data_IF_520317113689
#
_entry.id   IF_520317113689
#
_cell.length_a   1.000
_cell.length_b   1.000
_cell.length_c   1.000
_cell.angle_alpha   90.00
_cell.angle_beta   90.00
_cell.angle_gamma   90.00
#
_symmetry.space_group_name_H-M   'P 1'
#
loop_
_entity.id
_entity.type
_entity.pdbx_description
1 polymer ?
#
# COMPACT_ATOMS: atom_id res chain seq x y z
N UNK A 1 11.87 19.34 -9.75
CA UNK A 1 11.58 19.77 -8.46
C UNK A 1 10.79 18.85 -7.46
N UNK A 2 11.23 18.07 -6.56
CA UNK A 2 10.69 17.19 -5.85
C UNK A 2 9.94 17.47 -5.00
N UNK A 3 8.29 16.99 -5.47
CA UNK A 3 6.96 17.94 -4.26
C UNK A 3 6.76 17.46 -3.24
N UNK A 4 7.91 16.94 -2.43
CA UNK A 4 7.77 16.74 -1.08
C UNK A 4 6.79 15.70 -0.97
N UNK A 5 6.24 14.94 -1.67
CA UNK A 5 5.30 13.35 -1.74
C UNK A 5 6.04 12.30 -0.52
N UNK A 6 7.60 12.10 -0.83
CA UNK A 6 8.31 10.99 -0.15
C UNK A 6 8.84 11.88 1.22
N UNK A 7 8.67 12.98 1.66
CA UNK A 7 9.16 13.53 2.68
C UNK A 7 7.34 13.38 3.57
N UNK A 8 6.55 14.02 2.94
CA UNK A 8 5.27 13.77 4.07
C UNK A 8 4.48 12.31 4.12
N UNK A 9 5.28 11.15 3.21
CA UNK A 9 4.78 10.10 3.84
C UNK A 9 5.70 9.40 4.48
N UNK A 10 7.29 9.60 4.82
CA UNK A 10 8.07 9.66 5.66
C UNK A 10 7.78 10.22 6.80
N UNK A 11 7.23 11.34 7.28
CA UNK A 11 6.84 12.14 8.51
C UNK A 11 5.68 11.68 9.24
N UNK A 12 4.56 11.13 7.63
CA UNK A 12 3.31 9.91 8.41
C UNK A 12 3.78 8.82 9.01
N UNK A 13 4.40 8.21 8.16
CA UNK A 13 5.33 6.69 8.38
C UNK A 13 5.96 6.53 9.90
N UNK A 14 6.77 8.22 10.16
CA UNK A 14 7.26 7.98 11.60
C UNK A 14 6.28 8.87 12.91
N UNK A 15 5.04 9.37 12.43
CA UNK A 15 4.01 9.70 13.43
C UNK A 15 3.36 8.39 13.41
N UNK A 16 3.04 7.77 12.70
CA UNK A 16 2.34 6.71 12.54
C UNK A 16 2.99 5.17 13.81
N UNK A 17 4.14 5.58 13.56
CA UNK A 17 5.05 4.20 14.16
C UNK A 17 5.46 5.18 15.80
N UNK A 18 5.75 6.09 16.11
CA UNK A 18 6.04 6.68 17.16
C UNK A 18 4.81 7.73 17.72
N UNK A 19 4.21 7.17 18.43
CA UNK A 19 3.25 8.31 19.07
C UNK A 19 3.74 9.46 19.59
N UNK A 20 4.87 8.52 20.58
CA UNK A 20 5.51 9.64 21.45
C UNK A 20 6.10 11.19 20.77
N UNK A 21 6.46 11.23 19.39
CA UNK A 21 6.65 12.11 18.54
C UNK A 21 5.31 13.14 17.67
N UNK A 22 4.06 12.56 18.21
CA UNK A 22 2.54 13.49 18.17
C UNK A 22 2.19 14.85 18.96
N UNK A 23 2.41 14.70 20.15
CA UNK A 23 2.29 15.86 20.97
C UNK A 23 3.60 17.00 20.26
N UNK A 24 4.33 16.95 19.45
CA UNK A 24 5.50 17.87 19.27
C UNK A 24 5.25 18.34 17.95
N UNK A 25 4.59 17.61 17.08
CA UNK A 25 4.66 18.18 15.92
C UNK A 25 3.02 17.95 15.19
N UNK A 26 2.08 17.87 16.12
CA UNK A 26 0.46 17.65 15.78
C UNK A 26 -0.10 18.65 16.42
N UNK A 27 -0.86 19.32 16.13
CA UNK A 27 -1.75 20.13 16.92
C UNK A 27 -2.47 19.41 18.17
N UNK A 28 -2.37 20.31 19.25
CA UNK A 28 -2.87 19.40 20.44
C UNK A 28 -4.40 18.86 20.12
N UNK A 29 -5.40 19.80 19.26
CA UNK A 29 -6.53 18.98 18.93
C UNK A 29 -6.62 17.85 18.31
N UNK A 30 -5.51 17.13 17.20
CA UNK A 30 -5.67 16.76 16.55
C UNK A 30 -5.16 15.01 17.48
N UNK A 31 -4.26 15.30 18.22
CA UNK A 31 -3.73 14.64 18.90
C UNK A 31 -4.55 13.97 19.82
N UNK A 32 -5.48 14.84 20.59
CA UNK A 32 -6.04 14.34 21.39
C UNK A 32 -7.07 13.47 20.93
N UNK A 33 -7.48 13.41 19.14
CA UNK A 33 -8.42 12.31 18.55
C UNK A 33 -7.92 11.08 18.09
N UNK A 34 -6.50 11.05 18.35
CA UNK A 34 -5.65 9.76 17.72
C UNK A 34 -5.76 8.89 19.08
N UNK A 35 -6.54 7.92 18.89
CA UNK A 35 -6.95 6.73 20.08
C UNK A 35 -6.20 5.74 19.31
N UNK A 36 -5.44 5.42 18.70
CA UNK A 36 -4.18 4.55 18.42
C UNK A 36 -3.23 4.09 18.99
N UNK A 37 -2.38 3.11 19.44
CA UNK A 37 -0.88 2.95 20.19
C UNK A 37 0.24 3.25 18.94
N UNK A 38 1.09 2.32 18.90
CA UNK A 38 1.76 2.39 17.89
C UNK A 38 1.35 1.60 16.32
N UNK A 39 1.42 2.25 15.14
CA UNK A 39 0.87 1.08 13.95
C UNK A 39 2.74 0.54 13.01
N UNK A 40 2.23 -0.70 12.98
CA UNK A 40 2.99 -1.52 11.88
C UNK A 40 2.82 -1.03 10.61
N UNK A 41 4.14 -0.21 9.85
CA UNK A 41 4.71 0.23 8.73
C UNK A 41 5.15 -0.70 8.37
N UNK A 42 4.49 -0.50 6.51
CA UNK A 42 5.32 -1.02 5.30
C UNK A 42 5.29 0.13 4.08
N UNK A 43 6.37 -0.37 3.69
CA UNK A 43 6.74 0.78 2.49
C UNK A 43 7.15 0.46 1.15
N UNK A 44 6.55 0.38 0.19
CA UNK A 44 7.27 0.08 -1.28
C UNK A 44 7.37 1.08 -2.03
N UNK A 45 8.65 1.57 -2.89
CA UNK A 45 8.45 2.21 -3.87
C UNK A 45 8.95 1.08 -5.26
N UNK A 46 7.96 1.43 -6.03
CA UNK A 46 8.25 1.22 -7.77
C UNK A 46 9.32 1.10 -8.42
N UNK A 47 10.39 1.58 -7.63
CA UNK A 47 11.81 1.52 -7.93
C UNK A 47 12.42 0.71 -8.04
N UNK A 48 12.11 0.16 -6.60
CA UNK A 48 12.69 -1.19 -6.41
C UNK A 48 11.65 -2.78 -6.70
N UNK A 49 13.22 -3.55 -6.77
CA UNK A 49 12.71 -5.02 -7.45
C UNK A 49 13.35 -5.81 -6.45
N UNK A 50 12.36 -6.10 -5.59
CA UNK A 50 12.81 -7.37 -4.36
C UNK A 50 12.57 -9.24 -4.65
N UNK A 51 13.46 -9.68 -4.43
CA UNK A 51 13.66 -11.36 -4.54
C UNK A 51 12.16 -11.61 -4.24
N UNK A 52 11.20 -11.13 -3.21
CA UNK A 52 10.27 -11.94 -2.52
C UNK A 52 8.92 -11.00 -3.27
N UNK A 53 9.08 -10.43 -4.56
CA UNK A 53 8.07 -9.55 -4.96
C UNK A 53 7.46 -8.43 -4.03
N UNK A 54 6.59 -7.53 -4.52
CA UNK A 54 5.55 -6.43 -3.67
C UNK A 54 5.60 -7.08 -2.81
N UNK A 55 4.32 -8.06 -2.40
CA UNK A 55 3.59 -8.62 -1.66
C UNK A 55 4.71 -9.11 -0.45
N UNK A 56 6.11 -10.29 -1.05
CA UNK A 56 6.83 -10.47 0.05
C UNK A 56 7.65 -9.71 0.88
N UNK A 57 7.59 -8.52 -0.16
CA UNK A 57 8.30 -7.32 0.98
C UNK A 57 7.54 -6.62 1.85
N UNK A 58 6.42 -6.55 1.51
CA UNK A 58 4.94 -5.80 2.87
C UNK A 58 4.79 -6.52 3.78
N UNK A 59 4.49 -8.22 3.74
CA UNK A 59 4.40 -8.47 4.59
C UNK A 59 5.72 -9.00 5.63
N UNK A 60 7.13 -9.03 4.53
CA UNK A 60 8.04 -8.93 5.69
C UNK A 60 8.29 -7.96 6.41
N UNK A 61 7.95 -6.39 6.15
CA UNK A 61 8.03 -5.24 6.86
C UNK A 61 7.20 -5.10 8.07
N UNK A 62 6.03 -5.53 7.66
CA UNK A 62 4.48 -6.02 8.73
C UNK A 62 5.34 -7.10 9.69
N UNK A 63 6.12 -8.04 9.75
CA UNK A 63 6.94 -8.89 10.57
C UNK A 63 6.10 -10.55 9.96
N UNK A 64 5.10 -10.57 8.97
CA UNK A 64 4.86 -12.11 8.96
C UNK A 64 5.22 -12.33 7.52
N UNK A 65 6.92 -12.81 7.49
CA UNK A 65 7.40 -12.95 6.58
C UNK A 65 7.04 -14.60 6.41
N UNK A 66 7.08 -15.25 7.45
CA UNK A 66 6.69 -17.06 7.55
C UNK A 66 5.33 -17.12 6.58
N UNK A 67 4.30 -15.94 7.35
CA UNK A 67 3.04 -16.28 6.63
C UNK A 67 2.49 -16.13 4.81
N UNK A 68 3.88 -15.26 4.43
CA UNK A 68 3.68 -14.97 3.34
C UNK A 68 4.33 -15.82 1.88
N UNK A 69 5.54 -17.03 2.72
CA UNK A 69 6.58 -17.30 2.20
C UNK A 69 6.19 -18.63 1.22
N UNK A 70 5.16 -19.17 1.08
CA UNK A 70 4.67 -19.89 -0.29
C UNK A 70 4.21 -18.88 -1.08
N UNK A 71 4.04 -17.99 -1.06
CA UNK A 71 3.72 -16.47 -1.82
C UNK A 71 4.53 -16.49 -3.15
N UNK A 72 6.02 -16.45 -2.45
CA UNK A 72 7.31 -16.35 -3.16
C UNK A 72 8.52 -17.35 -3.54
N UNK A 73 8.69 -18.27 -2.63
CA UNK A 73 9.67 -19.56 -2.24
C UNK A 73 9.70 -20.23 -3.48
N UNK A 74 8.30 -20.38 -4.46
CA UNK A 74 8.48 -21.58 -5.23
C UNK A 74 7.82 -20.50 -6.46
N UNK A 75 8.30 -19.44 -7.01
CA UNK A 75 8.22 -18.21 -7.44
C UNK A 75 6.45 -17.61 -7.22
N UNK A 76 6.25 -16.74 -8.11
CA UNK A 76 5.16 -15.61 -7.54
C UNK A 76 3.69 -16.38 -7.39
N UNK A 77 3.06 -16.38 -6.59
CA UNK A 77 1.90 -16.93 -6.86
C UNK A 77 0.89 -15.39 -5.88
N UNK A 78 -0.10 -14.99 -6.94
CA UNK A 78 -0.75 -13.74 -6.29
C UNK A 78 -1.52 -14.30 -4.74
N UNK A 79 -1.74 -12.86 -4.04
CA UNK A 79 -1.83 -13.09 -3.23
C UNK A 79 -3.38 -12.63 -2.94
N UNK A 80 -4.38 -13.82 -1.92
CA UNK A 80 -6.03 -12.99 -2.19
C UNK A 80 -6.38 -12.14 -0.84
N UNK A 81 -7.42 -11.71 -1.04
CA UNK A 81 -7.90 -11.23 0.30
C UNK A 81 -8.10 -11.48 1.94
N UNK A 82 -8.57 -12.95 1.73
CA UNK A 82 -8.04 -13.71 3.06
C UNK A 82 -6.62 -14.11 3.49
N UNK A 83 -5.88 -14.03 2.57
CA UNK A 83 -3.96 -13.80 3.11
C UNK A 83 -3.78 -12.73 3.56
N UNK A 84 -4.21 -11.78 3.19
CA UNK A 84 -4.00 -10.26 3.14
C UNK A 84 -4.56 -10.19 4.69
N UNK A 85 -5.71 -10.41 4.59
CA UNK A 85 -6.31 -10.19 6.36
C UNK A 85 -5.65 -11.01 7.32
N UNK A 86 -5.32 -11.97 7.15
CA UNK A 86 -4.45 -12.59 7.79
C UNK A 86 -2.54 -11.85 7.86
N UNK A 87 -2.03 -11.62 6.90
CA UNK A 87 -1.03 -10.64 7.49
C UNK A 87 -1.18 -9.65 7.85
N UNK A 88 -2.04 -8.90 8.06
CA UNK A 88 -2.52 -7.43 8.66
C UNK A 88 -2.54 -7.70 9.49
N UNK A 89 -4.19 -8.46 9.78
CA UNK A 89 -4.66 -8.72 11.42
C UNK A 89 -5.44 -7.25 12.03
N UNK A 90 -5.59 -7.21 13.12
CA UNK A 90 -6.47 -6.23 13.71
C UNK A 90 -5.66 -5.00 14.45
N UNK A 91 -4.16 -5.34 13.98
CA UNK A 91 -3.44 -4.36 14.59
C UNK A 91 -3.27 -2.93 13.82
N UNK A 92 -2.88 -1.42 14.42
CA UNK A 92 -2.77 -0.40 13.43
C UNK A 92 -1.90 -0.63 12.20
N UNK A 93 -2.27 -0.65 11.35
CA UNK A 93 -1.49 -0.88 10.04
C UNK A 93 -1.53 0.33 9.03
N UNK A 94 0.02 0.77 8.32
CA UNK A 94 -0.13 1.55 7.39
C UNK A 94 0.75 1.53 6.53
N UNK A 95 0.20 1.08 4.93
CA UNK A 95 1.01 0.83 4.32
C UNK A 95 0.99 1.91 3.16
N UNK A 96 2.18 1.96 2.83
CA UNK A 96 2.60 3.04 1.59
C UNK A 96 3.10 2.75 0.84
N UNK A 97 2.64 3.02 -0.29
CA UNK A 97 2.48 2.31 -1.91
C UNK A 97 3.51 4.14 -2.59
N UNK A 98 4.79 4.22 -2.83
CA UNK A 98 4.98 5.17 -3.89
C UNK A 98 5.92 4.48 -5.22
N UNK A 99 4.99 5.35 -6.06
CA UNK A 99 5.99 5.44 -7.64
C UNK A 99 5.80 4.12 -8.05
N UNK A 100 4.54 3.29 -7.91
CA UNK A 100 3.82 2.07 -8.59
C UNK A 100 4.06 1.36 -9.94
N UNK A 101 4.42 2.67 -11.06
CA UNK A 101 4.57 2.20 -12.77
C UNK A 101 6.17 1.73 -13.03
N UNK A 102 7.07 2.28 -12.60
CA UNK A 102 7.93 1.48 -13.22
C UNK A 102 8.16 0.27 -12.55
N UNK A 103 7.83 -0.44 -11.49
CA UNK A 103 7.70 -1.91 -10.87
C UNK A 103 6.63 -2.02 -12.03
N UNK A 104 5.53 -1.90 -11.78
CA UNK A 104 4.11 -2.69 -13.36
C UNK A 104 5.09 -2.94 -14.51
N UNK A 105 6.23 -1.51 -14.60
CA UNK A 105 6.31 -1.84 -16.48
C UNK A 105 7.11 -2.80 -16.59
N UNK A 106 8.02 -2.97 -15.36
CA UNK A 106 9.13 -4.06 -15.46
C UNK A 106 8.45 -5.90 -14.97
N UNK A 107 7.46 -5.81 -14.33
CA UNK A 107 6.74 -7.02 -13.95
C UNK A 107 5.53 -7.57 -15.29
N UNK A 108 5.09 -6.40 -16.04
CA UNK A 108 4.69 -6.74 -17.54
C UNK A 108 5.61 -7.27 -18.54
N UNK A 109 6.77 -7.60 -18.32
CA UNK A 109 7.33 -8.36 -19.16
C UNK A 109 8.03 -9.31 -18.77
N UNK A 110 7.72 -9.89 -17.58
CA UNK A 110 7.69 -11.23 -16.54
C UNK A 110 6.52 -11.87 -17.02
N UNK A 111 6.49 -13.11 -18.30
CA UNK A 111 5.26 -13.86 -18.33
C UNK A 111 5.62 -15.17 -17.17
N UNK A 112 4.20 -15.29 -16.70
CA UNK A 112 3.84 -16.55 -15.93
C UNK A 112 2.70 -17.01 -16.37
N UNK A 113 2.93 -18.40 -16.44
CA UNK A 113 1.71 -19.18 -17.65
C UNK A 113 1.18 -18.35 -18.79
N UNK A 114 -0.06 -18.10 -18.68
CA UNK A 114 -0.99 -17.36 -19.65
C UNK A 114 -0.94 -16.30 -19.31
N UNK A 115 -0.38 -15.27 -18.34
CA UNK A 115 0.01 -13.83 -17.66
C UNK A 115 1.10 -13.37 -17.78
N UNK A 116 1.30 -12.19 -17.15
CA UNK A 116 2.50 -11.67 -16.79
C UNK A 116 2.39 -11.74 -15.08
N UNK A 117 3.76 -11.17 -14.77
CA UNK A 117 3.93 -10.82 -13.13
C UNK A 117 3.19 -9.61 -12.76
N UNK A 118 3.02 -8.63 -13.44
CA UNK A 118 2.19 -7.35 -13.52
C UNK A 118 0.58 -7.69 -13.85
N UNK A 119 -0.05 -8.72 -13.79
CA UNK A 119 -1.55 -8.89 -13.65
C UNK A 119 -1.10 -9.84 -11.85
N UNK A 120 -0.43 -10.36 -11.85
CA UNK A 120 -0.74 -10.87 -10.47
C UNK A 120 -0.27 -10.02 -9.18
N UNK A 121 0.48 -8.51 -9.87
CA UNK A 121 0.74 -7.56 -9.16
C UNK A 121 -0.44 -6.42 -8.54
N UNK A 122 -1.17 -6.77 -10.05
CA UNK A 122 -2.48 -5.35 -10.16
C UNK A 122 -3.65 -6.77 -9.25
N UNK A 123 -3.53 -7.99 -9.49
CA UNK A 123 -4.75 -8.69 -8.77
C UNK A 123 -3.95 -8.70 -7.26
N UNK A 124 -2.63 -8.57 -6.79
CA UNK A 124 -2.87 -8.98 -5.50
C UNK A 124 -3.00 -7.88 -4.40
N UNK A 125 -2.49 -6.59 -5.43
CA UNK A 125 -2.44 -5.02 -5.03
C UNK A 125 -4.24 -4.57 -4.42
N UNK A 126 -5.14 -5.27 -5.90
CA UNK A 126 -6.81 -5.23 -5.16
C UNK A 126 -6.84 -5.89 -4.19
N UNK A 127 -6.35 -7.01 -4.25
CA UNK A 127 -7.21 -7.69 -2.96
C UNK A 127 -6.47 -7.02 -1.54
N UNK A 128 -5.60 -6.28 -1.37
CA UNK A 128 -4.62 -6.01 -0.85
C UNK A 128 -6.02 -5.16 0.02
N UNK A 129 -6.24 -3.73 -1.14
CA UNK A 129 -7.30 -2.82 -0.79
C UNK A 129 -8.75 -2.92 -0.50
N UNK A 130 -9.10 -4.37 -0.46
CA UNK A 130 -10.33 -5.21 -0.01
C UNK A 130 -9.89 -5.14 0.95
N UNK A 131 -9.13 -5.80 0.96
CA UNK A 131 -8.86 -6.33 2.56
C UNK A 131 -8.82 -5.56 4.01
N UNK A 132 -8.31 -4.07 3.28
CA UNK A 132 -7.85 -2.74 4.28
C UNK A 132 -8.63 -2.21 4.91
N UNK A 133 -10.34 -2.26 3.63
CA UNK A 133 -11.40 -1.72 3.48
C UNK A 133 -12.07 -2.57 4.68
N UNK A 134 -12.18 -3.85 4.80
CA UNK A 134 -12.61 -4.43 5.89
C UNK A 134 -12.51 -4.35 6.76
N UNK A 135 -10.81 -3.97 7.24
CA UNK A 135 -10.02 -4.57 8.18
C UNK A 135 -10.10 -3.05 9.40
N UNK A 136 -10.14 -3.19 10.63
CA UNK A 136 -11.02 -1.78 11.28
C UNK A 136 -9.92 -0.47 11.54
N UNK A 137 -8.31 -1.12 11.46
CA UNK A 137 -7.30 -0.66 11.49
C UNK A 137 -6.43 -0.22 10.80
N UNK A 138 -6.74 -0.39 9.49
CA UNK A 138 -5.70 -0.30 8.51
C UNK A 138 -5.98 0.73 7.28
N UNK A 139 -4.78 1.30 6.94
CA UNK A 139 -5.09 2.32 6.67
C UNK A 139 -3.90 2.18 5.03
N UNK A 140 -4.33 2.61 3.41
CA UNK A 140 -3.54 2.41 2.82
C UNK A 140 -2.85 4.24 1.94
N UNK A 141 -2.09 4.28 2.18
CA UNK A 141 -1.83 5.00 1.29
C UNK A 141 -1.04 5.24 -0.04
N UNK A 142 -1.69 5.64 -1.38
CA UNK A 142 -0.97 5.76 -2.62
C UNK A 142 -0.73 6.70 -3.28
N UNK A 143 0.95 6.95 -3.99
CA UNK A 143 1.07 7.94 -3.77
C UNK A 143 1.23 7.63 -5.85
N UNK A 144 0.97 8.99 -6.87
CA UNK A 144 1.71 9.02 -8.00
C UNK A 144 0.82 7.70 -9.12
N UNK A 145 -0.27 7.53 -8.57
CA UNK A 145 -1.37 6.69 -9.34
C UNK A 145 -1.94 7.20 -10.53
N UNK A 146 -2.03 8.86 -10.85
CA UNK A 146 -2.26 9.65 -11.67
C UNK A 146 -1.41 10.03 -12.63
N UNK A 147 -1.16 9.43 -13.73
CA UNK A 147 0.32 9.66 -14.62
C UNK A 147 1.06 9.01 -15.72
N UNK A 148 0.84 7.68 -15.62
CA UNK A 148 1.10 6.61 -16.18
C UNK A 148 0.34 6.10 -17.06
N UNK A 149 0.35 5.49 -19.05
CA UNK A 149 -0.33 5.63 -19.72
C UNK A 149 -0.39 4.01 -20.03
N UNK A 150 -0.18 3.40 -18.93
CA UNK A 150 0.49 1.93 -19.42
C UNK A 150 -0.96 0.99 -18.71
N UNK A 151 -1.45 0.09 -19.59
CA UNK A 151 -2.64 -0.78 -19.55
C UNK A 151 -2.85 -1.43 -17.64
N UNK A 152 -1.57 -1.89 -17.36
CA UNK A 152 -1.91 -2.17 -15.84
C UNK A 152 -2.16 -0.87 -14.68
N UNK A 153 -1.38 -0.24 -14.66
CA UNK A 153 -1.55 1.09 -14.04
C UNK A 153 -3.19 1.36 -14.34
N UNK A 154 -3.70 1.59 -15.46
CA UNK A 154 -4.92 1.96 -15.49
C UNK A 154 -6.16 0.56 -14.98
N UNK A 155 -5.87 -0.75 -14.71
CA UNK A 155 -5.95 -1.65 -14.08
C UNK A 155 -6.41 -1.03 -12.72
N UNK A 156 -5.22 -0.75 -11.99
CA UNK A 156 -4.90 -0.76 -11.05
C UNK A 156 -5.74 0.82 -10.59
N UNK A 157 -5.63 1.76 -11.42
CA UNK A 157 -6.25 2.86 -11.00
C UNK A 157 -8.07 2.61 -11.14
N UNK A 158 -8.43 1.76 -11.84
CA UNK A 158 -9.82 1.47 -11.95
C UNK A 158 -10.15 0.27 -11.02
N UNK A 159 -9.44 -0.38 -10.82
CA UNK A 159 -9.63 -1.28 -9.27
C UNK A 159 -10.10 -0.49 -8.18
N UNK A 160 -8.83 1.12 -7.81
CA UNK A 160 -9.20 1.87 -6.80
C UNK A 160 -10.42 2.59 -6.96
N UNK A 161 -11.00 3.02 -7.95
CA UNK A 161 -12.05 4.15 -8.72
C UNK A 161 -13.58 3.24 -8.37
N UNK A 162 -13.56 2.06 -8.85
CA UNK A 162 -14.61 0.81 -8.19
C UNK A 162 -14.71 0.73 -7.21
N UNK A 163 -13.47 0.34 -6.14
CA UNK A 163 -13.43 0.36 -4.87
C UNK A 163 -14.41 1.48 -4.28
N UNK A 164 -13.73 2.81 -4.85
CA UNK A 164 -14.16 3.94 -4.38
C UNK A 164 -15.73 4.48 -4.19
N UNK A 165 -15.93 3.61 -5.61
CA UNK A 165 -17.63 3.26 -6.01
C UNK A 165 -18.22 2.54 -4.89
N UNK A 166 -17.94 1.61 -4.75
CA UNK A 166 -18.60 0.62 -3.49
C UNK A 166 -18.93 0.98 -2.01
N UNK A 167 -17.55 2.02 -1.82
CA UNK A 167 -17.30 2.28 -0.49
C UNK A 167 -17.76 3.34 -0.05
N UNK A 168 -18.32 4.25 -0.76
CA UNK A 168 -18.67 5.71 -0.71
C UNK A 168 -18.51 6.51 0.69
N UNK A 169 -18.08 5.83 1.99
CA UNK A 169 -17.60 5.98 3.84
C UNK A 169 -16.28 5.60 3.67
N UNK A 170 -15.60 5.00 3.66
CA UNK A 170 -13.89 4.64 3.80
C UNK A 170 -12.89 4.70 3.11
N UNK A 171 -13.10 5.55 1.34
CA UNK A 171 -12.42 5.38 0.18
C UNK A 171 -12.13 6.81 0.11
N UNK A 172 -11.10 7.51 0.20
CA UNK A 172 -11.03 8.89 -0.01
C UNK A 172 -9.84 8.99 -0.92
N UNK A 173 -9.79 9.82 -1.89
CA UNK A 173 -9.06 10.17 -2.95
C UNK A 173 -8.21 11.67 -2.01
N UNK A 174 -7.36 11.60 -1.43
CA UNK A 174 -6.46 13.22 -1.52
C UNK A 174 -5.79 13.10 -2.27
N UNK A 175 -6.29 14.29 -2.81
CA UNK A 175 -5.00 15.29 -3.76
C UNK A 175 -4.57 16.35 -3.18
N UNK A 176 -3.27 16.54 -2.95
CA UNK A 176 -3.11 17.75 -1.91
C UNK A 176 -3.20 18.78 -3.65
N UNK A 177 -3.83 19.26 -3.09
CA UNK A 177 -4.39 20.78 -3.59
C UNK A 177 -3.21 21.78 -3.51
N UNK A 178 -2.54 22.35 -4.26
CA UNK A 178 -1.51 23.93 -3.82
C UNK A 178 -1.78 24.51 -2.63
N UNK A 179 -1.61 24.30 -1.71
CA UNK A 179 -1.78 25.01 -0.57
C UNK A 179 -1.33 26.79 -0.86
N UNK A 180 -1.94 27.60 -1.86
CA UNK A 180 -1.26 28.93 -1.97
C UNK A 180 -2.42 29.77 -2.25
#
# INVERSE_FOLDING_TARGET
MGGGKTHMMIALGLLARHPDLRPEVLPTDLTERIHFGAARIAAFNGRNNPDNYIWGEIATQLGASEAIKEHWVNGPKAVDQSKWKEIIGDQPTLILLDELPPYLQNASTQMFGKGTLADMVVYSLSALMTAALELPNCAIVIANLSGSYKAQTKALAEAVDNLQQETRRQAMTITPVQLA
#
